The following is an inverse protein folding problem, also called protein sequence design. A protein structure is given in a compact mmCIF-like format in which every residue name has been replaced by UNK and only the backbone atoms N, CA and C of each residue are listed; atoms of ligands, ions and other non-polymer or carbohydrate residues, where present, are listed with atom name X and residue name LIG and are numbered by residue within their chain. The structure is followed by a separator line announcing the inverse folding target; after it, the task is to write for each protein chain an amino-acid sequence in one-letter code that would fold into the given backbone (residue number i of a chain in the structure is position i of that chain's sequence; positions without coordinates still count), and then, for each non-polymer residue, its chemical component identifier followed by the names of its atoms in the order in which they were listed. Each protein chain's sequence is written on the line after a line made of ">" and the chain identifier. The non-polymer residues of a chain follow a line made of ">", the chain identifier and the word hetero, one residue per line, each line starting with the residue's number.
data_IF_921685713530
#
_entry.id   IF_921685713530
#
_cell.length_a   1.000
_cell.length_b   1.000
_cell.length_c   1.000
_cell.angle_alpha   90.00
_cell.angle_beta   90.00
_cell.angle_gamma   90.00
#
_symmetry.space_group_name_H-M   'P 1'
#
loop_
_entity.id
_entity.type
_entity.pdbx_description
1 polymer ?
#
# COMPACT_ATOMS: atom_id res chain seq x y z
N UNK A 1 -0.21 -4.70 -5.25
CA UNK A 1 -0.88 -3.21 -6.03
C UNK A 1 0.21 -2.48 -6.78
N UNK A 2 1.75 -2.64 -6.49
CA UNK A 2 2.53 -2.05 -7.49
C UNK A 2 2.99 -2.51 -8.66
N UNK A 3 2.55 -3.92 -8.67
CA UNK A 3 2.96 -4.49 -10.08
C UNK A 3 1.27 -3.90 -10.98
N UNK A 4 0.41 -3.62 -10.25
CA UNK A 4 -1.00 -3.01 -11.07
C UNK A 4 -0.83 -1.52 -11.45
N UNK A 5 -0.48 -0.57 -10.08
CA UNK A 5 0.07 0.74 -10.62
C UNK A 5 1.72 1.12 -11.94
N UNK A 6 1.92 0.03 -11.57
CA UNK A 6 2.80 -0.04 -13.18
C UNK A 6 2.75 -0.11 -14.55
N UNK A 7 1.52 -1.59 -14.48
CA UNK A 7 0.43 -1.48 -15.58
C UNK A 7 -0.03 -0.67 -16.12
N UNK A 8 -0.93 -0.56 -14.99
CA UNK A 8 -1.61 0.66 -15.45
C UNK A 8 -0.80 2.03 -16.43
N UNK A 9 0.11 2.22 -16.11
CA UNK A 9 1.41 3.15 -15.75
C UNK A 9 1.61 2.90 -17.76
N UNK A 10 2.14 1.75 -17.63
CA UNK A 10 2.37 0.87 -19.28
C UNK A 10 0.50 1.32 -20.27
N UNK A 11 0.02 0.76 -19.27
CA UNK A 11 -1.55 0.86 -20.67
C UNK A 11 -2.10 2.68 -20.91
N UNK A 12 -1.69 3.48 -19.73
CA UNK A 12 -2.64 4.91 -19.53
C UNK A 12 -1.27 5.71 -20.55
N UNK A 13 0.17 5.15 -20.91
CA UNK A 13 1.29 6.38 -21.49
C UNK A 13 1.30 6.95 -19.75
N UNK A 14 1.51 7.07 -18.27
CA UNK A 14 1.87 7.54 -17.59
C UNK A 14 2.55 7.44 -16.57
N UNK A 15 3.36 8.50 -15.74
CA UNK A 15 4.28 7.83 -14.88
C UNK A 15 3.80 7.05 -14.23
N UNK A 16 4.69 6.24 -13.60
CA UNK A 16 4.78 5.35 -12.62
C UNK A 16 3.89 5.65 -11.16
N UNK A 17 4.45 7.42 -10.63
CA UNK A 17 3.63 7.84 -9.66
C UNK A 17 2.68 8.39 -10.18
N UNK A 18 2.00 8.86 -11.42
CA UNK A 18 0.67 9.29 -11.26
C UNK A 18 -0.31 8.24 -12.06
N UNK A 19 0.33 6.99 -12.18
CA UNK A 19 -0.67 5.57 -12.21
C UNK A 19 -1.02 5.17 -10.77
N UNK A 20 0.19 5.62 -9.66
CA UNK A 20 0.01 5.36 -8.43
C UNK A 20 -1.43 6.22 -7.54
N UNK A 21 -0.31 7.64 -7.97
CA UNK A 21 -1.70 8.83 -7.38
C UNK A 21 -3.75 8.37 -8.05
N UNK A 22 -3.61 8.31 -9.26
CA UNK A 22 -5.21 7.83 -9.68
C UNK A 22 -5.15 6.58 -8.96
N UNK A 23 -4.37 5.50 -8.80
CA UNK A 23 -5.07 4.17 -7.88
C UNK A 23 -5.32 4.42 -6.15
N UNK A 24 -4.63 5.58 -5.97
CA UNK A 24 -4.62 5.73 -4.75
C UNK A 24 -6.16 6.42 -4.20
N UNK A 25 -6.19 7.59 -5.37
CA UNK A 25 -7.60 8.47 -5.44
C UNK A 25 -8.29 7.62 -5.66
N UNK A 26 -8.94 6.48 -6.75
CA UNK A 26 -9.86 5.62 -6.88
C UNK A 26 -10.52 4.90 -5.68
N UNK A 27 -9.11 4.20 -4.84
CA UNK A 27 -9.46 4.02 -3.28
C UNK A 27 -9.83 4.92 -2.49
N UNK A 28 -9.40 5.47 -2.61
CA UNK A 28 -10.03 7.21 -1.58
C UNK A 28 -11.05 7.50 -1.97
N UNK A 29 -11.54 7.39 -3.12
CA UNK A 29 -13.38 7.36 -3.13
C UNK A 29 -14.05 6.75 -2.94
N UNK A 30 -13.73 5.28 -3.05
CA UNK A 30 -14.31 4.10 -2.96
C UNK A 30 -14.81 4.52 -1.53
N UNK A 31 -13.18 4.89 -0.62
CA UNK A 31 -13.31 4.19 0.79
C UNK A 31 -14.15 5.33 1.48
N UNK A 32 -14.78 6.86 0.58
CA UNK A 32 -15.13 7.64 0.94
C UNK A 32 -16.70 7.85 1.28
N UNK A 33 -17.44 6.93 0.16
CA UNK A 33 -18.10 6.47 -0.28
C UNK A 33 -18.97 5.21 0.55
N UNK A 34 -17.71 4.30 1.43
CA UNK A 34 -18.36 3.29 1.82
C UNK A 34 -18.38 3.63 3.30
N UNK A 35 -17.47 4.21 3.83
CA UNK A 35 -17.13 4.74 4.98
C UNK A 35 -16.12 5.79 5.66
N UNK A 36 -16.66 6.73 4.94
CA UNK A 36 -16.12 8.52 5.86
C UNK A 36 -15.24 8.40 6.97
N UNK A 37 -16.05 7.72 8.03
CA UNK A 37 -15.47 7.78 8.93
C UNK A 37 -13.82 7.42 9.51
N UNK A 38 -13.56 6.44 8.15
CA UNK A 38 -11.78 6.10 8.43
C UNK A 38 -11.08 6.64 7.90
N UNK A 39 -11.56 7.80 6.61
CA UNK A 39 -10.55 9.02 6.41
C UNK A 39 -10.31 9.96 7.48
N UNK A 40 -8.74 10.17 7.44
CA UNK A 40 -7.98 11.06 8.19
C UNK A 40 -6.87 11.57 7.36
N UNK A 41 -6.56 12.88 7.74
CA UNK A 41 -5.96 13.52 6.79
C UNK A 41 -4.76 13.22 6.34
N UNK A 42 -4.18 11.82 7.14
CA UNK A 42 -2.54 10.97 6.45
C UNK A 42 -3.34 9.92 5.68
N UNK A 43 -4.44 9.78 5.22
CA UNK A 43 -5.09 9.15 4.07
C UNK A 43 -5.14 9.91 2.89
N UNK A 44 -5.55 11.12 3.12
CA UNK A 44 -5.55 12.27 1.91
C UNK A 44 -4.22 12.50 1.20
N UNK A 45 -3.50 12.87 2.22
CA UNK A 45 -2.06 13.05 2.36
C UNK A 45 -1.16 11.78 1.43
N UNK A 46 -1.45 10.58 2.16
CA UNK A 46 -0.80 9.55 1.22
C UNK A 46 -1.23 9.59 0.35
N UNK A 47 -2.11 9.37 -0.23
CA UNK A 47 -3.37 9.33 -1.37
C UNK A 47 -2.35 9.97 -2.67
N UNK A 48 -2.31 11.55 -2.42
CA UNK A 48 -1.78 11.96 -3.58
C UNK A 48 -0.69 12.61 -3.18
N UNK A 49 0.47 12.03 -2.15
CA UNK A 49 2.04 12.61 -2.16
C UNK A 49 2.85 11.35 -2.61
N UNK A 50 2.46 9.64 -2.34
CA UNK A 50 3.33 8.82 -2.84
C UNK A 50 3.56 8.97 -3.95
N UNK A 51 2.93 9.03 -4.47
CA UNK A 51 3.39 8.84 -6.50
C UNK A 51 3.86 10.24 -6.35
N UNK A 52 3.78 11.16 -6.21
CA UNK A 52 4.54 12.89 -6.57
C UNK A 52 5.81 12.70 -6.11
N UNK A 53 6.29 11.91 -4.64
CA UNK A 53 7.20 11.86 -4.21
C UNK A 53 8.33 10.73 -5.23
N UNK A 54 7.64 9.59 -5.80
CA UNK A 54 7.97 8.62 -6.59
C UNK A 54 8.78 9.17 -7.52
N UNK A 55 8.18 10.48 -8.27
CA UNK A 55 8.23 10.33 -9.73
C UNK A 55 9.34 11.45 -9.86
N UNK A 56 9.32 12.51 -8.47
CA UNK A 56 10.14 13.25 -8.06
C UNK A 56 11.60 12.47 -8.30
N UNK A 57 11.74 11.77 -7.19
CA UNK A 57 12.88 11.06 -6.52
C UNK A 57 13.39 10.06 -7.03
N UNK A 58 13.07 9.48 -8.32
CA UNK A 58 13.57 8.02 -9.23
C UNK A 58 14.26 8.72 -10.05
N UNK A 59 14.11 9.83 -10.77
CA UNK A 59 15.18 10.46 -11.78
C UNK A 59 16.41 10.44 -11.20
N UNK A 60 16.54 11.36 -10.06
CA UNK A 60 18.33 11.49 -8.85
C UNK A 60 18.65 10.10 -8.60
N UNK A 61 18.01 8.96 -8.14
CA UNK A 61 18.23 7.48 -7.96
C UNK A 61 18.81 7.19 -9.28
N UNK A 62 18.05 7.28 -10.24
CA UNK A 62 18.17 6.36 -11.59
C UNK A 62 19.83 7.59 -12.24
N UNK A 63 20.01 8.60 -11.79
CA UNK A 63 21.26 9.33 -12.36
C UNK A 63 22.34 8.68 -11.52
N UNK A 64 22.28 8.73 -9.89
CA UNK A 64 22.76 8.15 -8.62
C UNK A 64 23.60 6.64 -9.54
N UNK A 65 22.64 5.89 -10.11
CA UNK A 65 22.60 4.47 -10.11
C UNK A 65 23.46 4.50 -11.98
N UNK A 66 23.57 5.05 -12.40
CA UNK A 66 24.29 5.15 -13.88
C UNK A 66 22.99 4.11 -15.00
N UNK A 67 23.21 4.19 -16.00
CA UNK A 67 22.55 3.82 -16.68
C UNK A 67 22.24 2.19 -17.06
N UNK A 68 23.13 1.47 -16.58
CA UNK A 68 23.71 0.02 -16.15
C UNK A 68 23.56 -0.16 -14.92
N UNK A 69 23.36 -0.03 -13.62
CA UNK A 69 23.85 -0.83 -12.49
C UNK A 69 23.98 -1.82 -12.35
N UNK A 70 24.92 -2.19 -12.35
CA UNK A 70 25.27 -3.60 -11.15
C UNK A 70 24.56 -4.24 -10.09
N UNK A 71 24.63 -5.70 -10.82
CA UNK A 71 23.83 -6.02 -9.26
C UNK A 71 24.06 -6.03 -7.77
N UNK A 72 25.14 -5.55 -7.66
CA UNK A 72 25.73 -5.03 -6.46
C UNK A 72 25.06 -3.68 -6.00
N UNK A 73 24.99 -2.76 -7.42
CA UNK A 73 24.30 -1.55 -6.94
C UNK A 73 22.70 -1.82 -6.44
N UNK A 74 21.84 -2.24 -7.53
CA UNK A 74 20.79 -2.86 -7.23
C UNK A 74 20.45 -3.53 -5.93
N UNK A 75 21.16 -4.11 -5.55
CA UNK A 75 21.25 -4.81 -3.94
C UNK A 75 21.18 -3.90 -3.06
N UNK A 76 21.96 -3.09 -3.14
CA UNK A 76 22.47 -1.90 -2.32
C UNK A 76 21.13 -0.78 -1.92
N UNK A 77 20.83 -0.10 -3.39
CA UNK A 77 19.52 0.43 -3.23
C UNK A 77 18.29 -0.26 -2.75
N UNK A 78 17.75 -1.58 -3.03
CA UNK A 78 16.93 -2.11 -2.43
C UNK A 78 16.99 -1.96 -0.94
N UNK A 79 18.35 -2.49 -0.65
CA UNK A 79 18.53 -2.65 1.28
C UNK A 79 18.05 -1.04 1.45
N UNK A 80 18.54 -0.05 1.34
CA UNK A 80 18.29 1.32 1.56
C UNK A 80 17.08 1.57 1.44
N UNK A 81 16.71 1.67 0.25
CA UNK A 81 15.26 1.71 0.07
C UNK A 81 14.24 1.35 0.85
N UNK A 82 14.46 -0.13 1.43
CA UNK A 82 13.80 -0.92 2.07
C UNK A 82 13.89 -0.31 3.39
N UNK A 83 14.53 0.16 4.08
CA UNK A 83 15.36 0.43 5.36
C UNK A 83 14.65 1.81 5.64
N UNK A 84 14.72 2.84 4.82
CA UNK A 84 13.70 3.93 4.40
C UNK A 84 12.69 3.88 4.35
N UNK A 85 11.54 2.66 3.78
CA UNK A 85 10.70 2.94 3.86
C UNK A 85 10.13 2.14 5.40
N UNK A 86 11.11 1.40 6.05
CA UNK A 86 10.07 1.07 7.10
C UNK A 86 10.67 2.29 8.25
N UNK A 87 11.39 3.20 7.93
CA UNK A 87 11.45 4.07 9.12
C UNK A 87 10.42 5.38 8.89
N UNK A 88 10.13 5.37 7.60
CA UNK A 88 8.65 6.37 6.95
C UNK A 88 7.83 5.95 7.44
N UNK A 89 7.21 4.43 7.32
CA UNK A 89 5.85 3.62 7.69
C UNK A 89 6.27 4.14 9.42
N UNK A 90 7.04 4.12 10.26
CA UNK A 90 7.35 4.35 11.63
C UNK A 90 6.50 5.09 11.87
N UNK A 91 7.41 6.37 11.34
CA UNK A 91 7.17 7.64 11.49
C UNK A 91 5.34 8.14 11.02
N UNK A 92 5.40 7.39 9.99
CA UNK A 92 3.84 8.33 9.32
C UNK A 92 2.24 7.37 10.75
N UNK A 93 2.92 5.95 11.22
CA UNK A 93 2.31 5.38 11.41
C UNK A 93 1.93 6.08 12.93
N UNK A 94 2.88 5.83 12.97
CA UNK A 94 3.69 6.43 15.14
C UNK A 94 2.48 8.30 15.47
N UNK A 95 2.03 8.96 13.65
CA UNK A 95 1.24 9.76 13.75
C UNK A 95 0.23 10.12 13.80
N UNK A 96 -0.54 8.49 13.70
CA UNK A 96 -1.93 8.89 13.99
C UNK A 96 -2.65 9.04 12.76
N UNK A 97 -2.47 9.83 11.85
CA UNK A 97 -3.40 10.61 10.77
C UNK A 97 -4.16 9.52 10.24
N UNK A 98 -4.61 8.37 10.22
CA UNK A 98 -4.89 7.17 9.49
C UNK A 98 -4.64 6.64 8.72
N UNK A 99 -4.83 5.22 8.01
CA UNK A 99 -4.23 4.37 7.06
C UNK A 99 -4.25 4.85 5.66
N UNK A 100 -3.81 3.92 4.98
CA UNK A 100 -3.31 4.10 3.58
C UNK A 100 -4.67 3.66 2.69
N UNK A 101 -5.32 4.31 1.63
CA UNK A 101 -6.53 4.47 1.30
C UNK A 101 -6.77 3.74 0.76
N UNK A 102 -5.97 2.34 -0.48
CA UNK A 102 -6.15 0.69 -0.11
C UNK A 102 -6.14 -0.16 0.70
N UNK A 103 -5.37 0.27 2.40
CA UNK A 103 -5.38 -0.28 3.31
C UNK A 103 -6.94 -0.40 4.08
N UNK A 104 -7.49 0.98 4.26
CA UNK A 104 -8.53 1.05 5.02
C UNK A 104 -9.76 0.47 3.53
N UNK A 105 -9.63 0.65 2.25
CA UNK A 105 -10.70 -0.09 1.29
C UNK A 105 -11.10 -1.32 1.76
N UNK A 106 -9.42 -2.48 1.88
CA UNK A 106 -9.18 -3.57 2.38
C UNK A 106 -10.26 -3.94 3.62
N UNK A 107 -9.72 -3.16 5.02
CA UNK A 107 -10.56 -3.45 6.51
C UNK A 107 -11.90 -3.41 6.08
N UNK A 108 -12.91 -2.11 5.50
CA UNK A 108 -13.96 -2.00 5.00
C UNK A 108 -14.42 -2.85 4.65
N UNK A 109 -14.17 -3.64 3.53
CA UNK A 109 -14.83 -4.76 2.72
C UNK A 109 -14.44 -5.72 3.49
N UNK A 110 -13.51 -6.18 4.09
CA UNK A 110 -13.69 -7.01 5.02
C UNK A 110 -14.51 -7.30 6.00
N UNK A 111 -15.01 -6.15 6.75
CA UNK A 111 -16.00 -6.00 7.53
C UNK A 111 -17.49 -6.13 6.64
N UNK A 112 -17.68 -5.78 5.77
CA UNK A 112 -18.80 -5.86 5.41
C UNK A 112 -19.39 -7.37 4.75
N UNK A 113 -18.12 -7.94 4.18
CA UNK A 113 -17.93 -9.14 3.64
C UNK A 113 -18.20 -10.54 5.05
N UNK A 114 -17.61 -9.42 6.25
CA UNK A 114 -17.55 -10.71 7.25
C UNK A 114 -16.96 -11.65 7.30
N UNK A 115 -15.46 -11.62 6.39
CA UNK A 115 -14.46 -12.34 6.64
C UNK A 115 -13.18 -11.61 6.77
N UNK A 116 -12.66 -12.27 7.12
CA UNK A 116 -11.30 -12.27 7.96
C UNK A 116 -10.31 -11.43 6.86
N UNK A 117 -9.72 -10.46 7.30
CA UNK A 117 -8.66 -9.69 6.80
C UNK A 117 -7.80 -10.60 5.77
N UNK A 118 -7.00 -11.13 6.62
CA UNK A 118 -6.05 -12.14 6.05
C UNK A 118 -6.04 -12.43 4.17
N UNK A 119 -7.98 -13.48 4.43
CA UNK A 119 -8.40 -13.65 3.32
C UNK A 119 -9.12 -13.09 2.12
N UNK A 120 -9.49 -11.60 2.63
CA UNK A 120 -9.83 -10.82 1.94
C UNK A 120 -8.80 -9.98 0.89
N UNK A 121 -7.56 -9.74 2.17
CA UNK A 121 -6.14 -9.21 1.45
C UNK A 121 -5.90 -10.00 0.66
N UNK A 122 -5.56 -11.32 0.55
CA UNK A 122 -5.17 -12.28 -0.44
C UNK A 122 -5.79 -12.25 -1.48
N UNK A 123 -7.06 -12.04 -1.32
CA UNK A 123 -8.34 -12.10 -2.70
C UNK A 123 -8.04 -10.37 -3.37
N UNK A 124 -7.66 -9.81 -2.75
CA UNK A 124 -7.12 -8.25 -2.93
C UNK A 124 -6.04 -8.07 -3.86
N UNK A 125 -4.92 -8.99 -3.39
CA UNK A 125 -4.07 -8.81 -4.20
C UNK A 125 -3.90 -9.76 -5.30
N UNK A 126 -4.35 -10.75 -5.28
CA UNK A 126 -4.72 -11.63 -6.43
C UNK A 126 -4.82 -10.96 -7.41
N UNK A 127 -6.34 -10.50 -7.61
CA UNK A 127 -7.56 -9.78 -8.39
C UNK A 127 -6.28 -8.42 -8.86
N UNK A 128 -5.39 -7.68 -8.13
CA UNK A 128 -4.49 -6.73 -8.18
C UNK A 128 -3.26 -6.98 -9.36
N UNK A 129 -2.74 -8.48 -8.72
CA UNK A 129 -2.16 -9.39 -9.86
C UNK A 129 -2.30 -9.48 -10.78
N UNK A 130 -3.73 -10.16 -11.19
CA UNK A 130 -4.15 -10.63 -12.47
C UNK A 130 -4.17 -9.11 -13.39
N UNK A 131 -4.80 -8.08 -12.86
CA UNK A 131 -4.71 -6.61 -13.34
C UNK A 131 -3.58 -6.37 -14.07
N UNK A 132 -2.53 -6.54 -13.01
CA UNK A 132 -1.37 -6.09 -13.55
C UNK A 132 -0.69 -6.90 -14.69
N UNK A 133 -1.14 -8.36 -14.92
CA UNK A 133 -0.56 -9.16 -15.68
C UNK A 133 -1.19 -8.80 -17.22
N UNK A 134 -2.43 -8.36 -17.18
CA UNK A 134 -3.69 -8.08 -18.37
C UNK A 134 -2.79 -6.83 -19.09
N UNK A 135 -2.44 -5.67 -17.64
CA UNK A 135 -1.53 -4.57 -18.18
C UNK A 135 -0.91 -4.45 -18.43
N UNK A 136 0.30 -5.63 -18.96
CA UNK A 136 1.52 -5.68 -19.39
C UNK A 136 2.76 -5.54 -17.77
N UNK A 137 1.96 -5.30 -16.99
CA UNK A 137 3.43 -5.33 -15.51
C UNK A 137 3.92 -6.26 -15.33
N UNK A 138 4.76 -6.16 -14.87
CA UNK A 138 6.25 -7.07 -14.63
C UNK A 138 5.97 -7.33 -13.08
N UNK A 139 5.72 -8.70 -12.62
CA UNK A 139 5.37 -9.66 -11.66
C UNK A 139 6.16 -10.47 -11.48
N UNK A 140 7.20 -9.72 -10.54
CA UNK A 140 8.65 -10.54 -9.93
C UNK A 140 8.10 -11.50 -8.76
N UNK A 141 8.79 -12.67 -8.27
CA UNK A 141 8.70 -13.44 -6.99
C UNK A 141 8.33 -12.61 -5.79
N UNK A 142 8.82 -11.53 -5.49
CA UNK A 142 8.91 -10.40 -4.52
C UNK A 142 7.23 -10.31 -4.28
N UNK A 143 6.38 -10.57 -5.25
CA UNK A 143 4.87 -9.65 -5.68
C UNK A 143 4.32 -10.64 -5.65
N UNK A 144 4.67 -12.33 -5.33
CA UNK A 144 3.44 -12.97 -5.41
C UNK A 144 3.75 -13.64 -3.81
N UNK A 145 5.14 -13.77 -3.38
CA UNK A 145 5.70 -13.57 -1.37
C UNK A 145 4.61 -12.82 -1.08
N UNK A 146 4.87 -11.75 -1.47
CA UNK A 146 3.70 -10.43 -1.26
C UNK A 146 2.34 -10.72 -0.77
N UNK A 147 1.76 -10.69 -1.64
CA UNK A 147 0.48 -11.44 -2.20
C UNK A 147 -0.06 -13.12 -0.87
N UNK A 148 1.05 -13.61 -1.13
CA UNK A 148 0.44 -14.57 0.35
C UNK A 148 0.74 -14.22 1.57
N UNK A 149 1.56 -13.48 1.96
CA UNK A 149 2.66 -13.22 3.13
C UNK A 149 1.85 -11.71 3.85
N UNK A 150 1.64 -10.85 3.11
CA UNK A 150 1.09 -9.81 4.08
C UNK A 150 -0.28 -9.82 4.44
N UNK A 151 -1.10 -10.62 3.73
CA UNK A 151 -2.16 -11.08 4.30
C UNK A 151 -2.75 -11.83 5.55
N UNK A 152 -2.07 -12.56 5.68
CA UNK A 152 -1.42 -13.47 6.83
C UNK A 152 -0.66 -12.96 8.37
N UNK A 153 -0.07 -12.06 7.50
CA UNK A 153 0.70 -11.31 8.64
C UNK A 153 -0.06 -10.08 9.17
N UNK A 154 -0.51 -9.32 8.32
CA UNK A 154 -1.18 -8.12 8.56
C UNK A 154 -2.37 -8.32 9.67
N UNK A 155 -2.96 -9.43 9.60
CA UNK A 155 -4.52 -9.33 10.47
C UNK A 155 -3.97 -9.54 11.92
N UNK A 156 -2.98 -10.81 12.55
CA UNK A 156 -2.90 -11.09 13.44
C UNK A 156 -1.67 -9.64 14.02
N UNK A 157 -1.27 -9.30 13.15
CA UNK A 157 -0.33 -8.03 14.22
C UNK A 157 -1.40 -7.00 14.40
N UNK A 158 -2.40 -6.20 13.43
CA UNK A 158 -3.17 -5.89 13.74
C UNK A 158 -4.38 -5.85 14.88
N UNK A 159 -4.44 -7.30 15.21
CA UNK A 159 -5.11 -7.55 16.63
C UNK A 159 -4.64 -7.60 17.64
N UNK A 160 -2.81 -7.57 17.69
CA UNK A 160 -2.12 -7.49 18.58
C UNK A 160 -1.92 -5.64 18.63
N UNK A 161 -2.10 -5.22 17.94
CA UNK A 161 -1.94 -3.99 18.02
C UNK A 161 -3.44 -3.01 18.27
N UNK A 162 -4.26 -3.55 18.14
CA UNK A 162 -5.42 -2.65 18.17
C UNK A 162 -5.75 -2.39 19.74
N UNK A 163 -5.15 -3.19 20.99
CA UNK A 163 -6.02 -2.57 22.15
C UNK A 163 -4.93 -1.36 22.40
N UNK A 164 -3.82 -1.18 22.18
CA UNK A 164 -2.65 -0.38 22.30
C UNK A 164 -3.26 0.89 21.47
N UNK A 165 -3.28 1.07 20.14
CA UNK A 165 -3.77 1.74 19.39
C UNK A 165 -5.34 2.65 20.26
N UNK A 166 -6.56 1.48 20.20
CA UNK A 166 -7.71 2.08 20.79
C UNK A 166 -7.09 2.64 22.28
N UNK A 167 -6.39 2.43 22.72
CA UNK A 167 -5.82 3.22 24.03
C UNK A 167 -5.56 4.61 23.78
N UNK A 168 -4.78 4.73 23.01
CA UNK A 168 -4.04 6.27 22.39
C UNK A 168 -4.78 6.78 21.69
N UNK A 169 -5.70 6.53 20.79
CA UNK A 169 -6.69 7.41 20.03
C UNK A 169 -8.17 7.52 20.16
N UNK A 170 -8.42 7.04 21.76
CA UNK A 170 -9.42 7.34 22.48
C UNK A 170 -10.84 6.64 21.63
N UNK A 171 -10.53 5.93 20.98
CA UNK A 171 -11.80 5.61 19.59
C UNK A 171 -11.62 3.80 20.65
N UNK A 172 -12.82 3.65 20.86
CA UNK A 172 -13.78 2.30 21.13
C UNK A 172 -13.79 1.27 20.61
N UNK A 173 -13.61 1.78 19.20
CA UNK A 173 -14.43 0.46 17.70
C UNK A 173 -13.51 -0.19 16.64
N UNK A 174 -12.31 -0.06 16.88
CA UNK A 174 -11.28 -0.64 16.00
C UNK A 174 -11.28 -1.85 16.78
N UNK A 175 -12.16 -2.61 16.75
CA UNK A 175 -12.36 -3.85 16.68
C UNK A 175 -12.31 -5.08 15.39
N UNK A 176 -11.01 -5.10 15.26
CA UNK A 176 -10.77 -6.16 13.31
C UNK A 176 -10.46 -7.54 13.81
N UNK A 177 -11.64 -7.84 14.76
CA UNK A 177 -12.14 -9.35 14.51
C UNK A 177 -13.53 -10.10 14.64
N UNK A 178 -13.95 -9.95 13.47
CA UNK A 178 -15.40 -11.23 14.22
C UNK A 178 -14.79 -12.40 13.86
N UNK A 179 -14.64 -12.89 15.55
CA UNK A 179 -15.18 -14.35 15.66
C UNK A 179 -15.68 -15.06 15.37
#
# INVERSE_FOLDING_TARGET
>A
ITAFAQGLGNVLGLSFGNAMIIFNIVFLLAVLFLDRKTIGVGTVLHAVTVGAFVDMVTPWVAKMAGPAPTLSVKIMLLLAGTVLLAVGLGFYQSAEFGLGSPDAFNQIIARKLKMELRWWRMIFDGLMIVGALIMGGVVHAGTLLGMLMVGPIMGPLINMMAPLVNKWSGNEDLIVEIK
#
